data_IF_678881607629
#
_entry.id   IF_678881607629
#
_cell.length_a   1.000
_cell.length_b   1.000
_cell.length_c   1.000
_cell.angle_alpha   90.00
_cell.angle_beta   90.00
_cell.angle_gamma   90.00
#
_symmetry.space_group_name_H-M   'P 1'
#
loop_
_entity.id
_entity.type
_entity.pdbx_description
1 polymer ?
#
# COMPACT_ATOMS: atom_id res chain seq x y z
N UNK A 1 11.40 0.20 -4.52
CA UNK A 1 11.59 0.82 -2.52
C UNK A 1 12.78 1.50 -2.48
N UNK A 2 14.02 0.75 -2.80
CA UNK A 2 14.90 1.62 -2.51
C UNK A 2 15.61 2.55 -3.26
N UNK A 3 14.91 3.01 -4.62
CA UNK A 3 14.85 4.37 -5.02
C UNK A 3 14.33 5.04 -4.52
N UNK A 4 13.27 5.33 -3.41
CA UNK A 4 12.39 6.03 -2.63
C UNK A 4 13.34 7.11 -1.68
N UNK A 5 14.38 5.91 -1.15
CA UNK A 5 15.46 6.78 -0.73
C UNK A 5 16.90 7.72 -0.85
N UNK A 6 16.40 7.51 -2.59
CA UNK A 6 17.61 8.55 -3.15
C UNK A 6 17.13 9.88 -2.41
N UNK A 7 18.70 11.31 -2.43
CA UNK A 7 18.08 11.95 -1.60
C UNK A 7 17.52 13.46 -3.11
N UNK A 8 16.24 13.74 -3.03
CA UNK A 8 15.50 14.57 -4.43
C UNK A 8 15.93 15.53 -4.15
N UNK A 9 16.10 16.78 -5.05
CA UNK A 9 16.91 18.10 -5.00
C UNK A 9 15.71 18.59 -4.59
N UNK A 10 14.24 18.18 -4.54
CA UNK A 10 12.83 19.10 -3.70
C UNK A 10 11.98 17.94 -3.67
N UNK A 11 10.70 18.22 -3.04
CA UNK A 11 9.38 17.71 -2.63
C UNK A 11 8.69 17.54 -3.58
N UNK A 12 8.73 18.23 -4.44
CA UNK A 12 8.06 18.11 -5.95
C UNK A 12 8.94 16.42 -6.86
N UNK A 13 9.82 16.43 -7.03
CA UNK A 13 10.49 14.86 -7.09
C UNK A 13 10.15 14.27 -6.39
N UNK A 14 10.39 14.38 -5.08
CA UNK A 14 10.22 13.13 -4.22
C UNK A 14 8.73 12.37 -4.57
N UNK A 15 8.09 13.48 -4.29
CA UNK A 15 6.41 13.08 -4.57
C UNK A 15 5.97 12.69 -6.11
N UNK A 16 6.86 12.79 -6.96
CA UNK A 16 6.39 12.57 -8.35
C UNK A 16 6.82 10.97 -8.43
N UNK A 17 8.21 10.71 -7.93
CA UNK A 17 8.63 9.45 -7.44
C UNK A 17 7.47 8.66 -6.72
N UNK A 18 7.40 8.87 -5.56
CA UNK A 18 6.46 8.05 -4.50
C UNK A 18 5.01 8.22 -5.14
N UNK A 19 4.44 8.76 -5.64
CA UNK A 19 2.87 8.73 -6.17
C UNK A 19 2.60 7.99 -7.36
N UNK A 20 4.05 7.50 -8.06
CA UNK A 20 3.87 6.48 -8.87
C UNK A 20 4.01 5.54 -8.55
N UNK A 21 5.30 5.13 -7.08
CA UNK A 21 5.13 3.88 -6.33
C UNK A 21 4.35 3.43 -5.41
N UNK A 22 3.80 4.07 -5.04
CA UNK A 22 2.29 4.40 -4.06
C UNK A 22 1.31 3.76 -5.03
N UNK A 23 0.55 4.49 -6.20
CA UNK A 23 -0.41 4.01 -7.06
C UNK A 23 0.01 2.61 -7.40
N UNK A 24 1.16 1.99 -8.09
CA UNK A 24 1.44 0.95 -8.89
C UNK A 24 1.17 0.05 -7.67
N UNK A 25 1.68 0.10 -6.55
CA UNK A 25 1.91 -1.32 -5.45
C UNK A 25 0.59 -1.28 -4.95
N UNK A 26 -0.29 -0.06 -4.34
CA UNK A 26 -1.48 0.13 -2.97
C UNK A 26 -2.66 0.22 -4.05
N UNK A 27 -2.64 1.00 -5.36
CA UNK A 27 -4.33 1.13 -5.59
C UNK A 27 -3.87 -0.20 -7.32
N UNK A 28 -3.42 -0.44 -7.71
CA UNK A 28 -3.30 -0.89 -8.79
C UNK A 28 -3.55 -2.54 -8.43
N UNK A 29 -4.27 -3.19 -9.10
CA UNK A 29 -4.61 -5.00 -9.01
C UNK A 29 -3.26 -5.44 -8.95
N UNK A 30 -2.98 -6.50 -7.70
CA UNK A 30 -1.73 -7.53 -8.18
C UNK A 30 -2.24 -8.08 -9.51
N UNK A 31 -1.06 -8.50 -10.10
CA UNK A 31 -0.73 -8.64 -11.39
C UNK A 31 -1.27 -10.44 -11.38
N UNK A 32 -0.87 -11.37 -10.29
CA UNK A 32 -1.60 -12.74 -10.23
C UNK A 32 -2.25 -12.70 -9.15
N UNK A 33 -3.29 -13.91 -9.03
CA UNK A 33 -3.99 -14.33 -8.10
C UNK A 33 -3.57 -15.15 -7.12
N UNK A 34 -2.52 -14.83 -6.93
CA UNK A 34 -1.59 -15.40 -5.47
C UNK A 34 -2.59 -15.21 -3.94
N UNK A 35 -2.86 -13.77 -3.70
CA UNK A 35 -3.52 -13.68 -2.82
C UNK A 35 -5.12 -13.91 -2.78
N UNK A 36 -5.53 -14.08 -3.68
CA UNK A 36 -6.92 -14.45 -4.16
C UNK A 36 -6.81 -16.02 -4.31
N UNK A 37 -6.02 -16.50 -4.31
CA UNK A 37 -5.65 -18.37 -4.37
C UNK A 37 -5.37 -18.36 -2.52
N UNK A 38 -4.94 -17.99 -2.17
CA UNK A 38 -4.61 -17.89 -0.86
C UNK A 38 -5.93 -17.71 0.30
N UNK A 39 -6.67 -16.42 0.04
CA UNK A 39 -8.11 -16.42 0.16
C UNK A 39 -8.89 -17.84 0.23
N UNK A 40 -9.11 -18.45 -0.95
CA UNK A 40 -10.06 -19.55 -1.33
C UNK A 40 -9.34 -20.60 -0.15
N UNK A 41 -7.93 -20.67 -0.28
CA UNK A 41 -7.16 -21.97 0.67
C UNK A 41 -8.13 -21.23 2.43
N UNK A 42 -7.94 -20.24 2.94
CA UNK A 42 -8.55 -19.94 4.43
C UNK A 42 -9.57 -20.06 4.75
N UNK A 43 -10.43 -18.96 3.60
CA UNK A 43 -11.77 -18.63 3.55
C UNK A 43 -12.88 -19.25 4.82
N UNK A 44 -12.65 -20.28 5.10
CA UNK A 44 -13.65 -21.37 5.48
C UNK A 44 -12.80 -21.36 6.94
N UNK A 45 -12.03 -21.17 7.35
CA UNK A 45 -11.15 -21.58 8.56
C UNK A 45 -11.01 -20.47 9.53
N UNK A 46 -11.02 -20.78 10.96
CA UNK A 46 -10.64 -19.78 12.11
C UNK A 46 -8.86 -18.98 11.57
N UNK A 47 -8.72 -18.10 11.05
CA UNK A 47 -7.58 -17.27 10.26
C UNK A 47 -7.20 -16.47 10.98
N UNK A 48 -5.90 -15.60 11.29
CA UNK A 48 -5.44 -14.29 10.90
C UNK A 48 -4.45 -13.99 10.61
N UNK A 49 -4.17 -12.98 9.45
CA UNK A 49 -2.90 -12.78 9.02
C UNK A 49 -2.16 -11.70 10.02
N UNK A 50 -0.65 -12.33 9.73
CA UNK A 50 0.29 -10.86 10.21
C UNK A 50 1.12 -10.86 8.98
N UNK A 51 0.90 -9.38 8.90
CA UNK A 51 1.37 -9.22 7.43
C UNK A 51 2.83 -7.76 7.85
N UNK A 52 3.87 -7.87 7.36
CA UNK A 52 4.70 -6.53 7.20
C UNK A 52 4.58 -6.98 5.76
N UNK A 53 3.85 -6.81 4.87
CA UNK A 53 3.35 -6.06 3.31
C UNK A 53 2.75 -4.34 3.71
N UNK A 54 2.73 -3.38 3.43
CA UNK A 54 2.49 -2.45 3.55
C UNK A 54 1.01 -2.08 1.85
N UNK A 55 1.34 -3.05 0.99
CA UNK A 55 0.22 -2.71 -0.54
C UNK A 55 -1.07 -3.39 -0.22
N UNK A 56 -1.97 -3.78 0.41
CA UNK A 56 -3.08 -3.85 0.86
C UNK A 56 -3.57 -4.99 0.17
N UNK A 57 -2.19 -5.98 -0.29
CA UNK A 57 -3.21 -7.31 -1.50
C UNK A 57 -4.28 -7.95 -0.75
N UNK A 58 -3.49 -8.31 0.61
CA UNK A 58 -4.84 -9.21 1.09
C UNK A 58 -5.98 -8.78 1.30
N UNK A 59 -6.23 -7.27 1.84
CA UNK A 59 -7.73 -6.74 1.91
C UNK A 59 -8.49 -6.83 0.14
N UNK A 60 -7.49 -6.33 -0.80
CA UNK A 60 -8.08 -6.28 -2.61
C UNK A 60 -8.35 -7.71 -2.50
N UNK A 61 -8.18 -9.14 -1.42
CA UNK A 61 -8.37 -10.39 -2.23
C UNK A 61 -9.78 -10.69 -1.17
N UNK A 62 -9.45 -10.07 -0.59
CA UNK A 62 -11.43 -10.39 0.08
C UNK A 62 -11.11 -10.61 1.95
N UNK A 63 -9.71 -10.53 2.15
CA UNK A 63 -9.53 -11.22 3.57
C UNK A 63 -9.93 -10.03 4.72
N UNK A 64 -10.85 -10.35 5.50
CA UNK A 64 -11.55 -9.50 6.52
C UNK A 64 -10.73 -8.76 7.02
N UNK A 65 -10.90 -7.45 7.32
CA UNK A 65 -9.69 -6.49 7.40
C UNK A 65 -9.37 -6.76 9.18
N UNK A 66 -11.02 -7.21 10.08
CA UNK A 66 -10.55 -7.38 11.56
C UNK A 66 -9.97 -8.84 11.89
N UNK A 67 -9.03 -9.72 10.75
CA UNK A 67 -8.61 -10.88 10.84
C UNK A 67 -7.01 -10.30 10.34
N UNK A 68 -6.73 -8.99 10.38
CA UNK A 68 -5.73 -9.10 9.40
C UNK A 68 -5.14 -7.93 10.45
N UNK A 69 -3.50 -7.74 10.40
CA UNK A 69 -2.94 -7.30 11.32
C UNK A 69 -1.28 -7.19 10.15
N UNK A 70 -1.30 -5.21 9.49
CA UNK A 70 -0.05 -5.05 8.63
C UNK A 70 0.61 -3.92 9.82
N UNK A 71 1.50 -4.63 10.26
CA UNK A 71 2.81 -4.12 10.67
C UNK A 71 3.75 -3.00 10.68
N UNK A 72 3.74 -2.47 9.07
CA UNK A 72 4.72 -2.00 8.94
C UNK A 72 4.37 -0.59 8.43
N UNK A 73 2.84 0.15 8.50
CA UNK A 73 2.20 0.60 7.82
C UNK A 73 1.26 0.32 6.95
N UNK A 74 1.16 1.30 5.97
CA UNK A 74 0.50 1.33 4.53
C UNK A 74 0.35 2.47 3.58
N UNK A 75 0.95 1.81 2.62
CA UNK A 75 1.29 3.02 1.26
C UNK A 75 -0.05 4.29 1.21
N UNK A 76 -1.12 3.67 1.61
CA UNK A 76 -2.08 4.35 1.66
C UNK A 76 -2.47 5.43 2.41
N UNK A 77 -1.54 5.52 3.05
CA UNK A 77 -1.45 6.81 4.31
C UNK A 77 -0.55 7.31 4.40
N UNK A 78 -0.74 8.92 4.64
CA UNK A 78 0.57 9.76 5.10
C UNK A 78 -0.07 10.47 6.06
N UNK A 79 1.39 10.60 6.91
CA UNK A 79 2.11 11.39 8.94
C UNK A 79 2.69 11.84 8.10
N UNK A 80 2.72 12.84 9.84
CA UNK A 80 3.64 13.88 9.47
C UNK A 80 4.76 13.64 9.85
N UNK A 81 5.59 14.40 8.77
CA UNK A 81 7.25 13.92 9.13
C UNK A 81 7.99 14.02 10.29
N UNK A 82 7.43 15.11 10.99
CA UNK A 82 7.57 15.08 12.73
C UNK A 82 6.84 14.61 13.15
N UNK A 83 6.66 13.66 13.81
CA UNK A 83 4.83 13.23 14.47
C UNK A 83 4.42 14.21 15.51
N UNK A 84 3.90 14.98 15.23
CA UNK A 84 2.67 16.07 15.92
C UNK A 84 2.06 15.46 17.02
N UNK A 85 1.49 14.42 16.61
CA UNK A 85 0.22 14.07 16.91
C UNK A 85 0.64 12.46 16.38
N UNK A 86 -0.60 11.60 16.91
CA UNK A 86 -0.83 10.33 16.56
C UNK A 86 -2.32 10.08 15.15
N UNK A 87 -2.06 10.41 13.95
CA UNK A 87 -3.29 9.97 13.27
C UNK A 87 -2.23 10.15 12.23
N UNK A 88 -2.81 9.43 11.29
CA UNK A 88 -2.25 8.92 9.46
C UNK A 88 -3.78 9.76 9.15
N UNK A 89 -3.54 9.52 7.61
CA UNK A 89 -4.66 10.56 6.30
C UNK A 89 -4.36 9.19 5.29
N UNK A 90 -5.69 9.50 5.02
CA UNK A 90 -5.97 8.52 3.62
C UNK A 90 -5.16 9.34 2.64
N UNK A 91 -4.64 8.87 1.73
CA UNK A 91 -4.09 9.70 0.35
C UNK A 91 -4.08 9.38 -1.17
N UNK A 92 -5.44 8.29 -1.42
CA UNK A 92 -5.49 7.50 -2.73
C UNK A 92 -6.11 8.81 -3.44
N UNK A 93 -6.66 10.08 -3.25
CA UNK A 93 -7.41 11.26 -3.93
C UNK A 93 -5.91 12.08 -4.62
N UNK A 94 -5.18 12.09 -3.28
CA UNK A 94 -4.13 12.99 -3.83
C UNK A 94 -2.65 12.46 -4.51
N UNK A 95 -2.64 11.04 -4.35
CA UNK A 95 -1.69 10.32 -5.65
C UNK A 95 -2.12 10.57 -6.62
N UNK A 96 -3.64 10.36 -6.80
CA UNK A 96 -4.30 10.29 -8.55
C UNK A 96 -4.02 11.78 -8.91
N UNK A 97 -4.49 12.76 -7.94
CA UNK A 97 -4.12 13.88 -8.84
C UNK A 97 -2.28 14.55 -8.89
N UNK A 98 -1.49 13.71 -8.03
CA UNK A 98 0.26 14.31 -8.26
C UNK A 98 0.66 13.34 -9.57
N UNK A 99 -0.68 11.87 -9.89
CA UNK A 99 0.09 11.50 -11.44
C UNK A 99 -0.58 11.85 -12.48
N UNK A 100 -2.25 12.65 -12.35
CA UNK A 100 -2.25 13.47 -13.10
C UNK A 100 -2.00 14.79 -14.06
N UNK A 101 -1.18 15.06 -12.90
CA UNK A 101 -0.30 16.38 -13.16
C UNK A 101 1.12 15.79 -13.61
N UNK A 102 1.25 14.78 -13.65
CA UNK A 102 2.42 14.59 -14.18
C UNK A 102 2.18 14.29 -15.46
N UNK A 103 1.12 14.19 -16.14
CA UNK A 103 0.53 13.42 -17.12
C UNK A 103 -0.17 11.73 -17.63
N UNK A 104 -0.15 11.39 -16.31
CA UNK A 104 -1.08 9.64 -16.54
C UNK A 104 -2.66 10.08 -16.71
N UNK A 105 -3.27 9.55 -17.46
CA UNK A 105 -4.91 9.46 -17.01
C UNK A 105 -4.78 8.41 -16.30
N UNK A 106 -5.63 7.90 -15.28
CA UNK A 106 -5.81 6.85 -14.22
C UNK A 106 -7.49 6.69 -14.83
N UNK A 107 -7.48 5.26 -15.17
CA UNK A 107 -9.04 4.86 -15.20
C UNK A 107 -9.71 4.74 -14.19
N UNK A 108 -11.02 5.50 -14.57
CA UNK A 108 -12.18 5.33 -13.11
C UNK A 108 -12.85 4.34 -13.24
N UNK A 109 -12.82 3.25 -12.53
CA UNK A 109 -13.71 1.89 -12.02
C UNK A 109 -14.96 2.14 -12.37
N UNK A 110 -15.32 3.27 -11.96
CA UNK A 110 -16.65 4.05 -12.20
C UNK A 110 -17.18 4.34 -13.69
N UNK A 111 -16.25 4.60 -14.65
CA UNK A 111 -16.83 4.99 -15.94
C UNK A 111 -16.39 4.12 -17.22
N UNK A 112 -17.32 2.73 -16.67
CA UNK A 112 -17.34 1.71 -17.65
C UNK A 112 -18.55 2.31 -18.43
N UNK A 113 -18.92 3.42 -18.75
CA UNK A 113 -19.58 4.09 -19.84
C UNK A 113 -19.22 5.07 -20.27
N UNK A 114 -18.87 5.09 -21.89
CA UNK A 114 -18.59 5.97 -22.71
C UNK A 114 -16.88 6.52 -22.63
N UNK A 115 -16.42 5.56 -23.04
CA UNK A 115 -14.96 6.01 -23.86
C UNK A 115 -15.60 6.28 -25.55
N UNK A 116 -15.10 7.67 -25.58
CA UNK A 116 -15.65 8.64 -27.00
C UNK A 116 -14.73 8.03 -27.87
N UNK A 117 -15.36 7.26 -29.23
CA UNK A 117 -14.52 6.44 -30.60
C UNK A 117 -13.33 6.72 -30.69
N UNK A 118 -12.98 8.17 -30.39
CA UNK A 118 -11.80 8.83 -31.06
C UNK A 118 -10.23 8.85 -30.28
N UNK A 119 -10.57 8.39 -28.62
CA UNK A 119 -9.36 8.04 -28.04
C UNK A 119 -9.30 6.29 -28.05
N UNK A 120 -9.94 5.88 -29.13
CA UNK A 120 -9.37 4.05 -28.93
C UNK A 120 -8.68 4.00 -30.49
N UNK A 121 -8.47 4.97 -30.94
CA UNK A 121 -7.61 4.79 -31.82
C UNK A 121 -6.13 5.17 -31.68
N UNK A 122 -5.91 6.36 -31.22
CA UNK A 122 -4.60 6.73 -30.40
C UNK A 122 -4.30 6.34 -29.26
N UNK A 123 -5.28 5.49 -28.36
CA UNK A 123 -4.67 4.33 -27.43
C UNK A 123 -3.77 3.30 -28.02
N UNK A 124 -4.55 3.11 -29.36
CA UNK A 124 -4.16 1.45 -29.69
C UNK A 124 -2.68 1.53 -30.57
N UNK A 125 -2.05 2.89 -30.57
CA UNK A 125 -1.04 3.26 -31.12
C UNK A 125 0.33 2.70 -30.10
N UNK A 126 -0.20 3.57 -28.69
CA UNK A 126 1.05 3.17 -27.48
C UNK A 126 0.90 2.16 -26.33
N UNK A 127 0.40 1.36 -26.73
CA UNK A 127 0.76 0.18 -25.93
C UNK A 127 2.21 -0.65 -25.86
N UNK A 128 2.69 0.41 -24.98
CA UNK A 128 3.62 0.09 -24.79
C UNK A 128 4.01 -1.36 -24.25
N UNK A 129 4.16 -2.18 -23.86
CA UNK A 129 4.28 -3.87 -23.34
C UNK A 129 4.96 -3.87 -22.19
N UNK A 130 4.74 -2.78 -20.84
CA UNK A 130 5.09 -2.55 -20.59
C UNK A 130 4.66 -3.34 -18.74
N UNK A 131 3.06 -3.89 -18.91
CA UNK A 131 2.64 -4.34 -17.73
C UNK A 131 1.45 -5.35 -18.87
N UNK A 132 1.60 -6.69 -19.39
CA UNK A 132 0.81 -7.40 -19.50
C UNK A 132 -0.18 -7.68 -18.32
N UNK A 133 -1.39 -6.98 -18.12
CA UNK A 133 -2.36 -7.42 -17.32
C UNK A 133 -3.12 -6.24 -16.45
N UNK A 134 -2.78 -4.70 -16.57
CA UNK A 134 -3.69 -3.94 -15.86
C UNK A 134 -3.91 -2.42 -17.15
N UNK A 135 -5.25 -2.32 -16.63
CA UNK A 135 -5.47 -1.18 -17.73
C UNK A 135 -5.71 0.11 -17.09
N UNK A 136 -4.85 0.12 -16.00
CA UNK A 136 -5.23 1.35 -14.80
C UNK A 136 -4.64 2.64 -14.97
N UNK A 137 -3.72 2.50 -15.64
CA UNK A 137 -2.27 3.36 -16.14
C UNK A 137 -2.33 3.73 -17.07
N UNK A 138 -2.40 4.43 -18.57
CA UNK A 138 -2.19 4.58 -19.35
C UNK A 138 -1.35 6.33 -19.36
N UNK A 139 -0.17 6.24 -20.13
CA UNK A 139 0.94 7.28 -20.27
C UNK A 139 0.28 8.45 -21.64
N UNK A 140 -0.03 9.01 -21.70
CA UNK A 140 -0.36 10.14 -22.93
C UNK A 140 1.11 10.33 -23.50
N UNK A 141 1.00 10.96 -24.73
CA UNK A 141 1.73 11.45 -25.60
C UNK A 141 2.85 13.20 -25.08
N UNK A 142 2.21 13.49 -23.64
CA UNK A 142 2.74 14.31 -23.10
C UNK A 142 4.04 13.85 -22.61
N UNK A 143 5.07 15.04 -22.50
CA UNK A 143 6.62 14.37 -21.64
C UNK A 143 5.85 14.47 -20.38
N UNK A 144 6.43 13.25 -20.19
CA UNK A 144 6.15 12.76 -18.49
C UNK A 144 7.01 13.79 -17.85
N UNK A 145 6.12 14.58 -17.09
CA UNK A 145 6.71 15.26 -15.63
C UNK A 145 7.31 14.61 -14.52
N UNK A 146 8.93 14.84 -14.35
CA UNK A 146 9.45 14.17 -13.00
C UNK A 146 8.97 14.83 -12.08
N UNK A 147 8.38 15.96 -11.68
CA UNK A 147 7.67 16.70 -10.64
C UNK A 147 6.67 17.02 -10.45
N UNK A 148 5.73 17.16 -9.56
CA UNK A 148 4.07 17.41 -9.43
C UNK A 148 4.46 19.47 -9.12
N UNK A 149 3.50 19.56 -8.77
CA UNK A 149 3.22 21.16 -8.80
C UNK A 149 3.12 20.94 -6.77
N UNK A 150 4.03 22.37 -6.42
CA UNK A 150 4.34 22.52 -5.55
C UNK A 150 2.64 22.16 -4.13
N UNK A 151 1.33 23.18 -4.68
CA UNK A 151 0.87 22.72 -4.00
C UNK A 151 -0.26 21.39 -4.18
N UNK A 152 0.56 20.28 -4.90
CA UNK A 152 0.25 19.20 -4.54
C UNK A 152 0.80 18.10 -3.36
N UNK A 153 2.22 18.88 -2.94
CA UNK A 153 3.12 18.77 -1.74
C UNK A 153 2.44 18.49 -0.60
N UNK A 154 2.32 17.14 0.14
CA UNK A 154 1.16 17.28 1.46
C UNK A 154 1.83 17.75 2.33
N UNK A 155 0.79 18.62 3.46
CA UNK A 155 1.41 19.20 4.14
C UNK A 155 0.62 18.85 5.56
N UNK A 156 1.21 18.96 6.86
CA UNK A 156 0.29 17.92 8.35
C UNK A 156 -0.79 19.39 8.62
N UNK A 157 -1.96 18.97 8.74
CA UNK A 157 -3.03 19.89 8.55
C UNK A 157 -2.74 20.47 10.13
N UNK A 158 -2.02 19.81 11.07
CA UNK A 158 -2.24 20.61 12.52
C UNK A 158 -1.01 21.66 12.47
N UNK A 159 0.49 21.03 11.94
CA UNK A 159 1.68 21.91 12.08
C UNK A 159 1.96 22.24 10.57
N UNK A 160 1.72 21.91 10.01
CA UNK A 160 2.14 23.02 8.28
C UNK A 160 3.34 22.19 7.89
N UNK A 161 3.87 21.21 8.70
CA UNK A 161 4.86 20.93 8.27
C UNK A 161 5.11 19.72 6.88
N UNK A 162 5.61 19.07 6.00
CA UNK A 162 5.32 17.82 4.95
C UNK A 162 5.24 17.21 5.39
N UNK A 163 4.29 16.04 4.93
CA UNK A 163 3.96 14.79 5.46
C UNK A 163 5.03 13.48 4.39
N UNK A 164 5.13 12.88 5.19
CA UNK A 164 5.61 11.38 4.76
C UNK A 164 4.38 10.21 4.62
N UNK A 165 5.41 9.08 3.74
CA UNK A 165 4.15 7.54 4.09
C UNK A 165 4.45 7.62 5.28
N UNK A 166 2.94 7.05 5.88
CA UNK A 166 2.93 6.12 7.03
C UNK A 166 4.01 4.64 7.30
N UNK A 167 4.74 4.45 6.40
CA UNK A 167 5.87 3.24 6.52
C UNK A 167 7.03 3.59 7.81
N UNK A 168 7.18 1.90 8.17
CA UNK A 168 7.72 1.75 9.50
C UNK A 168 8.97 1.50 9.04
N UNK A 169 9.99 2.93 8.16
CA UNK A 169 11.19 3.57 8.02
C UNK A 169 12.35 3.40 9.12
N UNK A 170 12.11 4.23 10.22
CA UNK A 170 12.80 4.45 11.42
C UNK A 170 11.71 4.59 12.42
N UNK A 171 11.81 5.67 13.78
CA UNK A 171 11.25 5.44 14.95
C UNK A 171 10.78 6.83 14.73
N UNK A 172 9.80 7.63 13.68
CA UNK A 172 9.18 8.44 13.20
C UNK A 172 7.47 7.94 13.15
N UNK A 173 7.66 6.49 12.89
CA UNK A 173 6.28 5.67 12.66
C UNK A 173 5.35 5.88 13.21
N UNK A 174 4.20 6.77 12.82
CA UNK A 174 2.57 6.83 13.63
C UNK A 174 2.06 5.67 13.99
N UNK A 175 2.11 4.94 15.39
CA UNK A 175 0.88 3.78 15.01
C UNK A 175 -0.22 4.46 15.33
N UNK A 176 -1.24 4.62 14.86
CA UNK A 176 -2.36 4.86 14.98
C UNK A 176 -3.38 4.60 15.77
N UNK A 177 -4.58 5.18 16.13
CA UNK A 177 -5.80 3.95 16.48
C UNK A 177 -6.14 2.40 15.94
N UNK A 178 -6.22 2.71 14.80
CA UNK A 178 -6.41 1.71 13.61
C UNK A 178 -5.13 0.72 13.55
N UNK A 179 -4.07 0.75 13.96
CA UNK A 179 -2.92 0.06 14.02
C UNK A 179 -3.46 -0.53 15.74
N UNK A 180 -2.97 0.48 16.29
CA UNK A 180 -2.97 -0.28 18.10
C UNK A 180 -4.43 -1.43 18.24
N UNK A 181 -5.88 -1.03 17.70
CA UNK A 181 -7.25 -1.81 16.75
C UNK A 181 -6.40 -3.10 16.64
N UNK A 182 -5.64 -3.41 15.39
CA UNK A 182 -5.69 -4.20 14.80
C UNK A 182 -4.48 -5.44 15.76
N UNK A 183 -3.53 -4.39 15.99
CA UNK A 183 -2.79 -5.45 16.97
C UNK A 183 -3.63 -5.96 18.19
N UNK A 184 -4.12 -5.16 19.38
CA UNK A 184 -5.27 -6.04 20.31
C UNK A 184 -5.62 -6.99 19.40
N UNK A 185 -6.49 -7.31 18.62
CA UNK A 185 -7.06 -8.60 17.49
C UNK A 185 -6.00 -9.58 17.42
N UNK A 186 -4.71 -9.18 17.20
CA UNK A 186 -3.61 -10.41 16.62
C UNK A 186 -3.53 -10.90 18.01
N UNK A 187 -3.60 -10.37 19.29
CA UNK A 187 -3.28 -10.23 20.78
C UNK A 187 -4.38 -11.51 20.88
N UNK A 188 -5.60 -11.09 21.05
CA UNK A 188 -6.78 -11.60 21.50
C UNK A 188 -7.21 -12.78 20.36
N UNK A 189 -6.98 -12.86 19.63
CA UNK A 189 -6.54 -14.28 18.52
C UNK A 189 -5.30 -15.19 18.81
N UNK A 190 -4.39 -14.90 19.29
CA UNK A 190 -3.55 -15.93 20.09
C UNK A 190 -3.72 -16.31 21.20
N UNK A 191 -4.49 -15.17 22.24
CA UNK A 191 -4.92 -15.49 23.76
C UNK A 191 -5.99 -16.83 23.28
N UNK A 192 -6.98 -16.26 22.82
CA UNK A 192 -8.36 -17.50 22.39
C UNK A 192 -7.88 -18.52 21.84
N UNK A 193 -6.63 -18.82 21.55
CA UNK A 193 -6.44 -20.27 20.87
C UNK A 193 -5.38 -20.68 22.02
N UNK A 194 -4.83 -19.97 22.64
CA UNK A 194 -3.54 -20.66 23.46
C UNK A 194 -3.30 -22.29 23.56
N UNK A 195 -4.79 -22.98 23.61
CA UNK A 195 -4.51 -24.67 24.03
C UNK A 195 -5.03 -25.27 22.52
N UNK A 196 -5.28 -24.44 22.17
CA UNK A 196 -5.81 -24.87 20.37
C UNK A 196 -4.51 -25.18 19.07
N UNK A 197 -4.85 -26.44 18.29
CA UNK A 197 -4.00 -26.93 17.82
C UNK A 197 -3.90 -25.28 16.70
N UNK A 198 -2.79 -24.62 16.61
CA UNK A 198 -2.65 -23.66 15.45
C UNK A 198 -0.94 -23.77 14.42
N UNK A 199 -1.91 -23.86 13.23
CA UNK A 199 -0.91 -23.75 12.34
C UNK A 199 -0.32 -22.29 11.91
N UNK A 200 1.24 -22.24 12.19
CA UNK A 200 1.84 -20.80 11.74
C UNK A 200 2.15 -21.20 10.49
N UNK A 201 1.29 -20.61 9.34
CA UNK A 201 2.17 -20.63 8.13
C UNK A 201 3.03 -19.49 7.54
N UNK A 202 4.22 -19.85 7.41
CA UNK A 202 5.26 -18.49 6.83
C UNK A 202 5.18 -18.43 5.48
N UNK A 203 4.80 -17.54 4.54
CA UNK A 203 4.88 -16.78 3.68
C UNK A 203 5.51 -16.03 2.99
N UNK A 204 6.89 -15.76 2.08
CA UNK A 204 7.84 -15.12 1.74
C UNK A 204 7.92 -14.33 2.81
N UNK A 205 8.45 -15.09 4.33
CA UNK A 205 9.06 -14.29 5.53
C UNK A 205 10.48 -14.15 5.17
N UNK A 206 11.51 -13.38 5.36
CA UNK A 206 12.91 -12.99 5.10
C UNK A 206 13.49 -12.74 6.31
N UNK A 207 15.10 -12.19 6.24
CA UNK A 207 15.50 -12.22 7.25
C UNK A 207 15.49 -10.78 7.85
N UNK A 208 15.11 -9.57 6.48
CA UNK A 208 15.09 -8.30 6.69
C UNK A 208 14.51 -8.14 8.09
N UNK A 209 13.33 -8.38 8.56
CA UNK A 209 13.14 -8.54 10.12
C UNK A 209 12.17 -9.40 10.24
N UNK A 210 13.04 -10.16 10.81
CA UNK A 210 12.79 -11.66 11.42
C UNK A 210 11.90 -11.44 12.61
N UNK A 211 12.20 -10.30 13.40
CA UNK A 211 11.77 -10.43 15.08
C UNK A 211 10.18 -9.76 14.86
N UNK A 212 9.67 -9.96 13.83
CA UNK A 212 8.27 -9.82 13.93
C UNK A 212 6.85 -10.26 13.39
N UNK A 213 7.54 -11.70 12.79
CA UNK A 213 7.13 -13.04 12.32
C UNK A 213 7.75 -14.37 12.44
N UNK A 214 9.09 -14.28 12.38
CA UNK A 214 9.89 -15.52 11.68
C UNK A 214 10.02 -16.22 13.39
N UNK A 215 10.74 -15.08 14.29
CA UNK A 215 11.32 -15.43 15.75
C UNK A 215 9.85 -15.88 16.36
N UNK A 216 8.92 -15.22 16.37
CA UNK A 216 7.77 -15.48 17.48
C UNK A 216 7.09 -16.93 16.90
N UNK A 217 6.97 -16.61 15.59
CA UNK A 217 6.41 -18.04 14.65
C UNK A 217 6.97 -19.59 15.53
N UNK A 218 8.53 -19.09 15.16
CA UNK A 218 9.14 -20.36 15.80
C UNK A 218 8.92 -20.64 17.58
N UNK A 219 9.19 -19.46 18.07
CA UNK A 219 9.21 -19.48 19.58
C UNK A 219 7.89 -20.07 20.30
N UNK A 220 6.65 -19.85 19.62
CA UNK A 220 5.52 -20.29 19.95
C UNK A 220 5.27 -21.77 19.24
N UNK A 221 6.11 -22.24 18.79
CA UNK A 221 5.93 -23.51 17.69
C UNK A 221 6.65 -24.31 18.76
N UNK A 222 7.64 -24.34 18.95
CA UNK A 222 8.32 -25.03 19.85
C UNK A 222 7.99 -24.92 21.57
N UNK A 223 6.94 -24.80 21.54
CA UNK A 223 5.99 -24.64 23.02
C UNK A 223 4.98 -25.89 22.99
#
# INVERSE_FOLDING_TARGET
YSGGFYPFDSLEEHWAYWSRYIYINRYMNAPKPVYSNLYELVKDKDYFVLTTNVDHCFQKAGFDKHRLFYTQGDYGLFQCSTPCHQAAYDNEELVRRMLEAQGFCIGNDKAKGEIKKNAKEEVKALRLNLLQGSDDLIQTDAILKMQIPSELVPHCPQCGRPMTMNLRADNTFVEDEGWHQAAFRYEDFLRRHKNLNILFLELGVGYNTPGIIKYPFWQMTDK
#
